data_IF_319524214757
#
_entry.id   IF_319524214757
#
_cell.length_a   1.000
_cell.length_b   1.000
_cell.length_c   1.000
_cell.angle_alpha   90.00
_cell.angle_beta   90.00
_cell.angle_gamma   90.00
#
_symmetry.space_group_name_H-M   'P 1'
#
loop_
_entity.id
_entity.type
_entity.pdbx_description
1 polymer ?
#
# COMPACT_ATOMS: atom_id res chain seq x y z
N UNK A 1 -0.83 38.72 7.91
CA UNK A 1 0.30 38.30 8.44
C UNK A 1 0.95 37.23 7.28
N UNK A 2 2.34 37.17 6.98
CA UNK A 2 3.03 36.59 5.84
C UNK A 2 2.56 35.05 6.48
N UNK A 3 2.02 34.36 5.22
CA UNK A 3 2.62 33.08 5.11
C UNK A 3 3.94 32.22 5.23
N UNK A 4 3.90 31.48 5.89
CA UNK A 4 4.71 30.21 5.60
C UNK A 4 4.87 28.79 5.46
N UNK A 5 6.09 28.49 4.56
CA UNK A 5 5.84 26.89 3.80
C UNK A 5 6.43 26.06 4.31
N UNK A 6 5.72 25.12 4.95
CA UNK A 6 6.13 23.73 5.38
C UNK A 6 6.53 22.29 4.95
N UNK A 7 7.51 21.75 5.14
CA UNK A 7 7.83 20.48 4.12
C UNK A 7 7.62 19.55 5.32
N UNK A 8 5.85 18.71 5.41
CA UNK A 8 5.66 17.94 6.31
C UNK A 8 5.85 16.17 5.36
N UNK A 9 6.45 15.46 6.18
CA UNK A 9 6.98 14.14 5.49
C UNK A 9 5.66 13.20 6.24
N UNK A 10 4.61 13.39 5.05
CA UNK A 10 3.90 12.00 5.38
C UNK A 10 3.61 10.65 4.88
N UNK A 11 3.33 9.65 5.52
CA UNK A 11 2.96 8.24 4.98
C UNK A 11 1.37 7.71 5.15
N UNK A 12 0.96 7.46 4.38
CA UNK A 12 -0.27 6.73 4.16
C UNK A 12 0.20 4.83 4.95
N UNK A 13 -0.19 4.39 5.30
CA UNK A 13 0.13 2.87 5.56
C UNK A 13 -1.17 2.12 5.52
N UNK A 14 -1.08 1.08 3.89
CA UNK A 14 -2.15 0.43 4.07
C UNK A 14 -1.93 -1.26 4.25
N UNK A 15 -2.91 -1.98 4.93
CA UNK A 15 -2.58 -3.21 5.18
C UNK A 15 -3.64 -4.15 4.68
N UNK A 16 -3.24 -5.59 4.71
CA UNK A 16 -3.78 -6.10 3.99
C UNK A 16 -3.53 -7.68 3.91
N UNK A 17 -4.35 -8.32 3.76
CA UNK A 17 -4.18 -10.22 3.81
C UNK A 17 -4.47 -10.64 2.36
N UNK A 18 -3.23 -11.35 1.66
CA UNK A 18 -3.48 -11.88 0.63
C UNK A 18 -3.75 -13.33 1.24
N UNK A 19 -4.68 -14.16 0.53
CA UNK A 19 -4.98 -15.33 1.00
C UNK A 19 -4.60 -16.10 -0.69
N UNK A 20 -3.28 -17.12 -0.62
CA UNK A 20 -2.77 -17.67 -2.09
C UNK A 20 -2.38 -19.09 -1.85
N UNK A 21 -2.90 -19.56 -2.58
CA UNK A 21 -2.24 -21.07 -3.17
C UNK A 21 -1.11 -21.09 -3.67
N UNK A 22 0.01 -22.00 -2.56
CA UNK A 22 1.54 -21.97 -2.66
C UNK A 22 1.75 -23.60 -2.00
N UNK A 23 2.93 -23.97 -3.06
CA UNK A 23 3.42 -24.81 -2.51
C UNK A 23 4.17 -24.98 -1.37
N UNK A 24 4.65 -23.75 -1.27
CA UNK A 24 5.20 -23.21 0.46
C UNK A 24 5.30 -22.28 0.89
N UNK A 25 5.82 -21.70 2.12
CA UNK A 25 5.96 -20.22 2.50
C UNK A 25 6.46 -19.42 1.61
N UNK A 26 8.01 -19.94 1.16
CA UNK A 26 8.60 -19.12 -0.28
C UNK A 26 8.19 -18.66 -1.17
N UNK A 27 7.26 -19.86 -1.85
CA UNK A 27 6.30 -19.85 -2.74
C UNK A 27 5.33 -18.78 -2.91
N UNK A 28 4.45 -18.97 -1.46
CA UNK A 28 3.62 -18.07 -1.17
C UNK A 28 4.16 -16.75 -1.60
N UNK A 29 5.31 -16.30 -0.97
CA UNK A 29 5.99 -14.92 -0.68
C UNK A 29 6.33 -14.34 -2.06
N UNK A 30 6.89 -15.20 -3.03
CA UNK A 30 7.40 -15.00 -4.16
C UNK A 30 6.08 -14.53 -5.00
N UNK A 31 5.04 -15.89 -5.24
CA UNK A 31 4.06 -15.21 -5.68
C UNK A 31 3.34 -13.80 -5.32
N UNK A 32 2.92 -13.12 -3.93
CA UNK A 32 3.08 -11.65 -3.42
C UNK A 32 3.59 -10.69 -3.69
N UNK A 33 5.10 -11.10 -4.25
CA UNK A 33 5.78 -9.68 -4.58
C UNK A 33 5.71 -10.01 -5.80
N UNK A 34 5.71 -10.83 -6.65
CA UNK A 34 5.81 -10.55 -8.35
C UNK A 34 4.56 -10.48 -8.73
N UNK A 35 3.62 -11.09 -8.08
CA UNK A 35 2.20 -10.89 -9.12
C UNK A 35 0.64 -10.06 -8.44
N UNK A 36 1.60 -9.42 -6.76
CA UNK A 36 0.34 -8.39 -6.08
C UNK A 36 1.01 -7.59 -6.15
N UNK A 37 0.03 -6.68 -6.21
CA UNK A 37 0.30 -4.95 -6.47
C UNK A 37 -0.98 -4.00 -5.64
N UNK A 38 -0.35 -2.99 -5.18
CA UNK A 38 -1.15 -1.89 -4.88
C UNK A 38 -0.69 -1.29 -5.64
N UNK A 39 -1.66 -0.59 -7.06
CA UNK A 39 -1.98 1.11 -7.37
C UNK A 39 -2.71 1.51 -7.00
N UNK A 40 -2.43 2.77 -6.83
CA UNK A 40 -3.21 4.10 -6.27
C UNK A 40 -3.57 4.55 -6.94
N UNK A 41 -4.45 3.87 -7.55
CA UNK A 41 -5.67 4.12 -8.92
C UNK A 41 -6.60 4.72 -8.87
N UNK A 42 -6.74 5.73 -7.90
CA UNK A 42 -7.71 6.40 -7.60
C UNK A 42 -6.73 8.16 -7.03
N UNK A 43 -7.64 8.96 -6.71
CA UNK A 43 -7.37 10.67 -6.16
C UNK A 43 -6.98 10.25 -5.14
N UNK A 44 -5.68 10.56 -4.64
CA UNK A 44 -5.55 11.82 -3.25
C UNK A 44 -6.07 12.56 -2.99
N UNK A 45 -6.77 12.92 -2.38
CA UNK A 45 -7.42 14.20 -2.59
C UNK A 45 -7.27 15.22 -0.69
N UNK A 46 -6.69 16.14 -1.00
CA UNK A 46 -7.00 17.27 0.16
C UNK A 46 -8.13 18.00 0.51
N UNK A 47 -8.78 18.48 0.91
CA UNK A 47 -9.09 19.52 1.29
C UNK A 47 -9.31 21.01 1.13
N UNK A 48 -8.01 21.29 1.19
CA UNK A 48 -7.22 22.36 1.04
C UNK A 48 -7.00 22.77 -0.22
N UNK A 49 -7.06 24.04 -0.08
CA UNK A 49 -7.00 24.90 -1.70
C UNK A 49 -5.73 24.41 -2.51
N UNK A 50 -5.92 24.18 -4.30
CA UNK A 50 -4.97 24.09 -4.60
C UNK A 50 -3.48 24.79 -4.54
N UNK A 51 -3.79 26.49 -4.21
CA UNK A 51 -2.78 27.25 -3.70
C UNK A 51 -2.17 27.29 -1.96
N UNK A 52 -2.44 26.43 -1.70
CA UNK A 52 -2.33 25.67 -0.02
C UNK A 52 -1.20 24.93 -0.14
N UNK A 53 -1.68 23.92 -1.15
CA UNK A 53 -0.90 22.90 -0.86
C UNK A 53 -0.18 22.36 -2.64
N UNK A 54 1.09 21.73 -2.20
CA UNK A 54 1.79 20.57 -3.19
C UNK A 54 1.93 19.21 -3.05
N UNK A 55 2.05 18.13 -2.99
CA UNK A 55 2.20 16.57 -2.95
C UNK A 55 2.90 16.42 -3.97
N UNK A 56 3.52 15.38 -3.42
CA UNK A 56 4.21 14.13 -4.34
C UNK A 56 4.51 13.03 -3.95
N UNK A 57 3.22 12.05 -4.18
CA UNK A 57 3.43 10.68 -3.34
C UNK A 57 4.04 9.63 -4.90
N UNK A 58 4.48 8.26 -4.20
CA UNK A 58 4.60 7.42 -5.66
C UNK A 58 3.34 6.55 -5.89
N UNK A 59 3.71 6.47 -7.66
CA UNK A 59 2.58 5.87 -7.38
C UNK A 59 2.57 4.28 -6.92
N UNK A 60 3.85 3.44 -7.19
CA UNK A 60 3.97 2.50 -6.57
C UNK A 60 4.90 2.44 -5.15
N UNK A 61 3.86 1.86 -4.44
CA UNK A 61 4.55 2.04 -2.89
C UNK A 61 5.01 1.06 -2.80
N UNK A 62 6.15 0.92 -2.23
CA UNK A 62 7.27 -0.18 -1.83
C UNK A 62 6.12 -1.77 -0.90
N UNK A 63 6.40 -2.52 -1.08
CA UNK A 63 5.44 -3.90 -0.52
C UNK A 63 6.72 -4.52 0.47
N UNK A 64 5.95 -4.35 1.28
CA UNK A 64 6.75 -5.47 2.76
C UNK A 64 6.13 -6.72 3.44
N UNK A 65 6.64 -7.76 3.38
CA UNK A 65 5.71 -9.08 3.84
C UNK A 65 6.48 -9.41 5.32
N UNK A 66 5.65 -9.25 5.86
CA UNK A 66 6.13 -9.48 7.51
C UNK A 66 5.68 -11.29 7.65
N UNK A 67 4.52 -11.46 8.47
CA UNK A 67 4.23 -13.00 8.56
C UNK A 67 3.39 -13.42 7.85
N UNK A 68 4.18 -14.95 7.19
CA UNK A 68 3.11 -16.02 6.43
C UNK A 68 2.82 -17.02 7.26
N UNK A 69 1.30 -16.99 7.30
CA UNK A 69 0.47 -18.20 8.29
C UNK A 69 -0.15 -19.14 6.91
N UNK A 70 0.01 -20.58 7.66
CA UNK A 70 -0.43 -21.79 6.78
C UNK A 70 -1.85 -21.49 7.09
N UNK A 71 -3.07 -21.53 6.40
CA UNK A 71 -4.75 -21.15 6.83
C UNK A 71 -5.17 -22.81 6.13
N UNK A 72 -6.15 -23.23 7.54
CA UNK A 72 -6.38 -24.42 7.59
C UNK A 72 -7.45 -25.43 6.35
N UNK A 73 -8.22 -24.10 6.17
CA UNK A 73 -9.39 -24.00 4.71
C UNK A 73 -9.56 -22.81 4.12
N UNK A 74 -9.73 -22.53 2.92
CA UNK A 74 -10.61 -21.46 2.54
C UNK A 74 -12.06 -21.29 2.53
N UNK A 75 -12.15 -19.86 2.79
CA UNK A 75 -13.62 -19.50 2.84
C UNK A 75 -14.36 -20.06 1.67
N UNK A 76 -15.56 -20.85 1.83
CA UNK A 76 -16.22 -21.07 0.28
C UNK A 76 -16.30 -20.10 -0.20
N UNK A 77 -16.41 -19.71 -1.48
CA UNK A 77 -16.46 -18.44 -2.49
C UNK A 77 -17.55 -17.87 -2.53
#
# INVERSE_FOLDING_TARGET
MKKKVYRVRTQYVFEGVFDVVAESKEDARQKVLQHCGLVMGGSIHSTLPDDEINWAFDRHPYKRIDRIMKVQKYPPK
#
